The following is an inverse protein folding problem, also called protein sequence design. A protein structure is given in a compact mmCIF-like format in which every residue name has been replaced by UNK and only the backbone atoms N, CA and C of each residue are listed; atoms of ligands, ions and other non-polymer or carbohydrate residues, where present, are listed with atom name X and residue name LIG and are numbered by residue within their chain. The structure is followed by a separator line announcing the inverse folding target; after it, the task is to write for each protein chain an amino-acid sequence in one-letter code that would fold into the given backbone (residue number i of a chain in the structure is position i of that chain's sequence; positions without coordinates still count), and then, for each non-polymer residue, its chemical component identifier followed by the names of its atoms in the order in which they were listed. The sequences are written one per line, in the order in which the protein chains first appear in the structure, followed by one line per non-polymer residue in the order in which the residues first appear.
data_IF_297012517945
#
_entry.id   IF_297012517945
#
_cell.length_a   1.000
_cell.length_b   1.000
_cell.length_c   1.000
_cell.angle_alpha   90.00
_cell.angle_beta   90.00
_cell.angle_gamma   90.00
#
_symmetry.space_group_name_H-M   'P 1'
#
loop_
_entity.id
_entity.type
_entity.pdbx_description
1 polymer ?
#
# COMPACT_ATOMS: atom_id res chain seq x y z
N UNK A 1 -9.48 -28.33 3.27
CA UNK A 1 -8.62 -26.79 4.08
C UNK A 1 -8.03 -26.00 3.13
N UNK A 2 -8.52 -25.16 2.48
CA UNK A 2 -7.98 -25.11 0.67
C UNK A 2 -7.64 -23.36 0.73
N UNK A 3 -9.08 -23.01 1.54
CA UNK A 3 -9.19 -21.32 1.48
C UNK A 3 -8.21 -20.18 2.06
N UNK A 4 -7.56 -20.70 3.20
CA UNK A 4 -6.66 -19.72 3.92
C UNK A 4 -5.63 -19.21 3.29
N UNK A 5 -4.81 -19.91 2.13
CA UNK A 5 -3.64 -19.97 1.40
C UNK A 5 -4.04 -18.97 0.28
N UNK A 6 -4.87 -18.96 -0.57
CA UNK A 6 -5.28 -18.15 -1.63
C UNK A 6 -5.43 -17.04 -1.29
N UNK A 7 -6.34 -16.37 0.04
CA UNK A 7 -5.76 -15.06 0.52
C UNK A 7 -4.87 -14.00 0.26
N UNK A 8 -3.66 -15.04 0.94
CA UNK A 8 -2.25 -14.34 1.61
C UNK A 8 -1.96 -14.36 -0.50
N UNK A 9 -1.50 -14.77 -0.80
CA UNK A 9 -0.95 -14.84 -1.99
C UNK A 9 -1.57 -13.55 -2.95
N UNK A 10 -3.03 -13.11 -3.11
CA UNK A 10 -3.37 -12.42 -4.20
C UNK A 10 -2.97 -11.18 -2.67
N UNK A 11 -3.27 -10.73 -1.49
CA UNK A 11 -2.77 -9.86 -0.90
C UNK A 11 -1.50 -9.18 -1.28
N UNK A 12 -0.76 -9.83 -1.17
CA UNK A 12 0.93 -10.02 -1.04
C UNK A 12 0.69 -9.41 -2.51
N UNK A 13 0.23 -9.73 -3.60
CA UNK A 13 0.56 -9.17 -5.20
C UNK A 13 0.18 -8.09 -5.08
N UNK A 14 -1.13 -7.71 -4.70
CA UNK A 14 -1.80 -6.13 -4.76
C UNK A 14 -1.00 -5.34 -4.16
N UNK A 15 -0.01 -5.47 -2.82
CA UNK A 15 0.82 -4.48 -1.74
C UNK A 15 1.95 -4.51 -2.87
N UNK A 16 2.47 -5.52 -3.53
CA UNK A 16 4.08 -5.54 -4.49
C UNK A 16 3.89 -4.66 -5.74
N UNK A 17 2.16 -4.68 -6.20
CA UNK A 17 2.00 -3.67 -7.07
C UNK A 17 1.70 -2.17 -6.56
N UNK A 18 1.05 -2.09 -6.05
CA UNK A 18 0.78 -0.99 -5.34
C UNK A 18 2.40 -0.28 -5.18
N UNK A 19 3.08 -0.75 -4.05
CA UNK A 19 4.60 -0.24 -4.03
C UNK A 19 5.43 0.13 -5.62
N UNK A 20 5.56 -1.05 -6.32
CA UNK A 20 5.95 -0.31 -7.58
C UNK A 20 5.33 0.79 -8.42
N UNK A 21 4.04 0.93 -8.19
CA UNK A 21 3.44 1.92 -9.01
C UNK A 21 3.05 3.02 -8.00
N UNK A 22 3.60 2.98 -6.51
CA UNK A 22 4.15 4.35 -5.97
C UNK A 22 5.16 4.82 -6.57
N UNK A 23 6.32 3.86 -6.59
CA UNK A 23 7.74 4.10 -6.89
C UNK A 23 7.40 5.41 -8.23
N UNK A 24 6.95 4.51 -8.84
CA UNK A 24 7.24 4.68 -10.22
C UNK A 24 6.34 6.51 -10.48
N UNK A 25 5.52 6.44 -9.90
CA UNK A 25 4.84 7.68 -9.97
C UNK A 25 5.34 8.94 -9.07
N UNK A 26 6.72 8.57 -8.07
CA UNK A 26 6.71 9.44 -7.61
C UNK A 26 8.57 9.67 -8.25
N UNK A 27 8.96 8.77 -8.82
CA UNK A 27 9.89 8.75 -9.22
C UNK A 27 9.64 10.04 -10.76
N UNK A 28 8.56 9.37 -11.52
CA UNK A 28 8.43 10.15 -12.60
C UNK A 28 7.77 11.62 -12.52
N UNK A 29 6.96 12.21 -11.68
CA UNK A 29 6.51 13.18 -11.02
C UNK A 29 8.01 14.17 -10.59
N UNK A 30 8.81 13.54 -10.04
CA UNK A 30 10.00 13.94 -9.20
C UNK A 30 10.96 14.74 -10.42
N UNK A 31 10.88 13.61 -11.85
CA UNK A 31 11.61 13.90 -12.73
C UNK A 31 11.16 15.02 -13.09
N UNK A 32 9.56 14.90 -13.40
CA UNK A 32 8.96 16.58 -14.44
C UNK A 32 9.15 17.35 -13.64
N UNK A 33 9.37 17.71 -12.39
CA UNK A 33 8.88 18.46 -11.90
C UNK A 33 10.32 18.96 -11.87
N UNK A 34 11.06 18.52 -11.90
CA UNK A 34 12.89 18.82 -11.94
C UNK A 34 13.09 19.62 -13.30
N UNK A 35 12.13 18.90 -14.42
CA UNK A 35 12.58 19.00 -15.73
C UNK A 35 11.48 20.29 -16.47
N UNK A 36 10.17 20.38 -16.15
CA UNK A 36 9.48 21.50 -16.49
C UNK A 36 8.54 22.13 -15.71
N UNK A 37 8.94 23.16 -15.03
CA UNK A 37 8.34 23.82 -14.19
C UNK A 37 6.64 24.18 -14.67
N UNK A 38 6.07 23.87 -15.55
CA UNK A 38 5.18 24.98 -16.51
C UNK A 38 3.54 24.22 -16.60
N UNK A 39 2.65 24.58 -17.01
CA UNK A 39 1.44 24.30 -16.75
C UNK A 39 1.04 22.76 -16.89
N UNK A 40 2.08 22.33 -18.75
CA UNK A 40 1.63 21.10 -18.54
C UNK A 40 1.94 19.65 -17.55
N UNK A 41 2.93 20.21 -16.00
CA UNK A 41 3.26 19.13 -15.29
C UNK A 41 1.93 19.11 -14.31
N UNK A 42 1.37 20.18 -14.12
CA UNK A 42 0.18 20.60 -12.95
C UNK A 42 -0.55 19.45 -13.99
N UNK A 43 -0.90 19.27 -15.02
CA UNK A 43 -2.29 18.70 -15.46
C UNK A 43 -2.00 17.60 -15.43
N UNK A 44 -0.41 16.53 -15.88
CA UNK A 44 -0.16 15.56 -15.91
C UNK A 44 -0.54 14.69 -14.50
N UNK A 45 0.69 15.86 -13.34
CA UNK A 45 0.30 15.79 -12.03
C UNK A 45 -1.18 15.03 -11.50
N UNK A 46 -2.44 15.85 -12.17
CA UNK A 46 -3.60 16.20 -11.52
C UNK A 46 -3.50 14.84 -11.64
N UNK A 47 -3.74 14.22 -13.23
CA UNK A 47 -4.66 12.84 -13.55
C UNK A 47 -3.67 12.27 -12.98
N UNK A 48 -2.48 11.75 -13.26
CA UNK A 48 -1.71 10.93 -12.39
C UNK A 48 -2.78 10.58 -10.88
N UNK A 49 -2.63 11.91 -10.05
CA UNK A 49 -3.08 11.93 -8.64
C UNK A 49 -4.84 11.00 -8.88
N UNK A 50 -6.01 11.67 -9.94
CA UNK A 50 -6.96 11.22 -9.89
C UNK A 50 -7.38 10.03 -10.44
N UNK A 51 -6.14 9.05 -11.00
CA UNK A 51 -6.28 8.07 -11.28
C UNK A 51 -5.84 6.81 -10.20
N UNK A 52 -4.76 7.39 -9.49
CA UNK A 52 -4.22 6.38 -8.35
C UNK A 52 -4.90 6.31 -6.93
N UNK A 53 -5.44 7.59 -6.77
CA UNK A 53 -6.55 7.93 -5.44
C UNK A 53 -7.73 6.83 -5.44
N UNK A 54 -8.30 5.96 -6.34
CA UNK A 54 -9.24 5.15 -6.13
C UNK A 54 -8.62 3.84 -6.02
N UNK A 55 -7.24 3.45 -6.91
CA UNK A 55 -6.51 2.39 -6.60
C UNK A 55 -6.19 2.26 -5.07
N UNK A 56 -5.46 3.34 -4.62
CA UNK A 56 -5.00 3.72 -3.40
C UNK A 56 -5.92 3.19 -2.64
N UNK A 57 -6.87 3.72 -2.21
CA UNK A 57 -8.50 3.56 -1.15
C UNK A 57 -9.02 1.87 -1.38
N UNK A 58 -8.67 1.51 -2.72
CA UNK A 58 -9.52 0.48 -2.50
C UNK A 58 -8.44 -0.64 -2.24
N UNK A 59 -7.39 -0.25 -2.47
CA UNK A 59 -5.85 -1.73 -1.29
C UNK A 59 -6.18 -0.96 0.54
N UNK A 60 -6.11 0.22 0.38
CA UNK A 60 -6.53 0.30 1.93
C UNK A 60 -7.70 -0.48 2.80
N UNK A 61 -8.67 -0.21 1.81
CA UNK A 61 -10.04 -0.85 2.15
C UNK A 61 -9.60 -2.46 2.41
N UNK A 62 -9.08 -2.93 1.37
CA UNK A 62 -8.83 -4.08 1.58
C UNK A 62 -7.77 -4.94 2.72
N UNK A 63 -6.78 -4.01 2.96
CA UNK A 63 -5.99 -4.18 4.24
C UNK A 63 -6.48 -3.52 5.59
N UNK A 64 -7.67 -2.94 5.21
CA UNK A 64 -8.75 -2.94 6.59
C UNK A 64 -8.10 -1.14 7.27
N UNK A 65 -6.90 -0.60 7.07
CA UNK A 65 -6.55 0.28 7.29
C UNK A 65 -6.78 1.48 7.65
N UNK A 66 -8.26 1.40 8.48
CA UNK A 66 -9.27 2.53 8.37
C UNK A 66 -8.60 4.41 8.53
N UNK A 67 -7.95 3.97 9.58
CA UNK A 67 -6.79 4.69 9.90
C UNK A 67 -6.53 5.60 8.68
N UNK A 68 -5.70 5.25 7.74
CA UNK A 68 -5.50 6.17 6.63
C UNK A 68 -6.36 6.63 5.34
N UNK A 69 -7.48 5.64 5.61
CA UNK A 69 -7.96 6.50 4.94
C UNK A 69 -8.95 7.69 5.56
N UNK A 70 -9.31 7.76 6.71
CA UNK A 70 -9.14 9.02 7.38
C UNK A 70 -8.32 9.62 7.34
N UNK A 71 -7.23 9.56 7.31
CA UNK A 71 -6.14 10.12 7.06
C UNK A 71 -6.35 11.27 5.69
N UNK A 72 -6.29 10.22 4.77
CA UNK A 72 -6.38 10.65 3.49
C UNK A 72 -7.46 12.05 3.42
N UNK A 73 -9.16 11.27 4.02
CA UNK A 73 -9.72 12.13 4.05
C UNK A 73 -9.71 13.32 4.71
N UNK A 74 -8.93 13.72 5.31
CA UNK A 74 -8.57 15.03 6.52
C UNK A 74 -7.88 15.73 5.09
N UNK A 75 -6.91 15.45 4.81
CA UNK A 75 -5.33 15.69 3.79
C UNK A 75 -6.23 16.15 2.69
N UNK A 76 -6.85 15.16 2.48
CA UNK A 76 -7.31 15.84 0.87
C UNK A 76 -8.41 16.96 0.79
N UNK A 77 -9.81 16.79 1.98
CA UNK A 77 -10.50 17.15 1.82
C UNK A 77 -10.67 18.74 2.45
N UNK A 78 -9.53 18.61 3.24
CA UNK A 78 -9.92 20.36 4.31
C UNK A 78 -8.81 20.87 3.16
N UNK A 79 -8.23 21.17 2.51
CA UNK A 79 -7.82 21.60 1.37
C UNK A 79 -8.19 22.27 0.80
N UNK A 80 -9.46 21.42 0.29
CA UNK A 80 -10.19 21.79 -1.04
C UNK A 80 -11.17 22.17 -0.57
N UNK A 81 -11.63 21.95 0.50
CA UNK A 81 -12.76 22.81 0.77
C UNK A 81 -12.02 24.33 1.60
N UNK A 82 -11.09 24.93 1.77
CA UNK A 82 -10.38 25.94 2.05
C UNK A 82 -10.56 26.70 0.70
N UNK A 83 -9.77 26.10 -0.70
CA UNK A 83 -10.17 26.38 -1.95
C UNK A 83 -11.19 26.81 -2.71
N UNK A 84 -11.93 26.22 -2.20
CA UNK A 84 -13.99 26.58 -2.45
C UNK A 84 -14.00 28.52 -1.39
N UNK A 85 -13.40 28.14 -0.78
CA UNK A 85 -13.57 29.71 0.36
C UNK A 85 -12.85 30.57 -0.21
N UNK A 86 -11.80 30.48 -0.32
CA UNK A 86 -10.76 31.46 -0.87
C UNK A 86 -10.23 30.68 -2.55
N UNK A 87 -10.09 31.45 -3.45
CA UNK A 87 -9.68 30.73 -4.86
C UNK A 87 -8.37 31.64 -4.84
N UNK A 88 -7.56 31.61 -4.51
CA UNK A 88 -6.04 31.89 -4.32
C UNK A 88 -5.30 30.83 -4.63
N UNK A 89 -5.04 30.84 -5.91
CA UNK A 89 -3.96 30.11 -7.01
C UNK A 89 -2.82 29.77 -6.10
N UNK A 90 -2.10 30.04 -5.74
CA UNK A 90 -1.35 29.66 -4.42
C UNK A 90 -1.53 29.63 -3.24
N UNK A 91 -2.56 29.07 -2.96
CA UNK A 91 -3.18 28.14 -1.98
C UNK A 91 -3.82 27.07 -2.82
N UNK A 92 -3.08 26.57 -3.95
CA UNK A 92 -3.88 25.02 -4.51
C UNK A 92 -2.27 24.44 -4.13
N UNK A 93 -1.30 24.88 -4.16
CA UNK A 93 0.02 23.97 -4.06
C UNK A 93 0.25 23.13 -2.76
N UNK A 94 -0.43 23.91 -1.51
CA UNK A 94 -0.72 23.09 -0.66
C UNK A 94 -1.15 21.59 -0.44
N UNK A 95 -2.30 21.85 -0.73
CA UNK A 95 -3.34 20.78 -1.00
C UNK A 95 -2.20 19.61 -2.09
N UNK A 96 -1.74 20.04 -2.86
CA UNK A 96 -0.95 19.24 -4.02
C UNK A 96 0.06 18.60 -2.98
N UNK A 97 0.70 19.78 -2.35
CA UNK A 97 1.78 19.09 -1.40
C UNK A 97 1.43 18.29 -0.72
N UNK A 98 0.83 18.05 0.19
CA UNK A 98 -0.11 17.32 1.29
C UNK A 98 -0.25 15.82 1.16
N UNK A 99 -1.06 15.52 -0.51
CA UNK A 99 -1.47 14.38 -1.54
C UNK A 99 -0.24 13.95 -1.39
N UNK A 100 0.89 14.44 -2.02
CA UNK A 100 2.19 13.73 -2.31
C UNK A 100 3.13 13.87 -1.04
N UNK A 101 2.93 14.27 -0.25
CA UNK A 101 3.23 13.81 1.21
C UNK A 101 2.83 12.95 2.14
N UNK A 102 1.31 12.54 1.62
CA UNK A 102 0.64 11.61 1.65
C UNK A 102 1.06 9.99 0.86
N UNK A 103 1.26 10.06 -0.42
CA UNK A 103 1.89 8.86 -1.08
C UNK A 103 2.84 8.95 -0.64
N UNK A 104 4.02 9.48 -0.25
CA UNK A 104 5.23 9.67 0.26
C UNK A 104 5.70 8.44 1.60
N UNK A 105 4.22 8.81 2.55
CA UNK A 105 4.37 8.17 3.66
C UNK A 105 3.47 6.92 3.57
N UNK A 106 2.61 7.13 2.67
CA UNK A 106 2.28 5.77 2.49
C UNK A 106 2.92 4.39 1.79
N UNK A 107 4.08 5.25 0.58
CA UNK A 107 5.23 4.10 0.62
C UNK A 107 5.77 3.61 1.14
N UNK A 108 5.99 4.20 2.54
CA UNK A 108 7.31 3.41 3.66
C UNK A 108 6.15 2.75 4.40
N UNK A 109 5.02 3.32 4.77
CA UNK A 109 3.69 1.94 5.38
C UNK A 109 4.13 1.04 4.89
N UNK A 110 3.16 0.98 3.45
CA UNK A 110 3.33 -0.04 2.16
C UNK A 110 4.64 -0.97 2.69
N UNK A 111 5.80 -0.51 2.71
CA UNK A 111 6.52 -1.52 2.88
C UNK A 111 7.18 -2.20 4.22
N UNK A 112 6.37 -1.79 4.98
CA UNK A 112 6.16 -2.12 5.75
C UNK A 112 5.46 -3.29 6.52
N UNK A 113 4.12 -3.32 5.73
CA UNK A 113 3.15 -4.06 5.62
C UNK A 113 3.32 -5.04 4.89
N UNK A 114 4.61 -4.84 3.66
CA UNK A 114 4.54 -6.50 3.33
C UNK A 114 5.89 -6.86 4.00
N UNK A 115 6.25 -6.23 4.59
CA UNK A 115 7.53 -6.83 5.67
C UNK A 115 6.73 -7.78 6.60
N UNK A 116 5.69 -7.30 6.86
CA UNK A 116 5.09 -7.80 8.31
C UNK A 116 3.92 -8.63 7.84
N UNK A 117 3.65 -9.23 6.58
CA UNK A 117 2.82 -10.29 5.77
C UNK A 117 4.20 -11.25 5.59
N UNK A 118 5.38 -10.49 5.32
CA UNK A 118 6.44 -11.82 4.74
C UNK A 118 6.44 -12.59 6.06
N UNK A 119 6.62 -11.55 7.28
CA UNK A 119 7.17 -12.31 8.12
C UNK A 119 6.43 -13.44 8.60
N UNK A 120 4.59 -13.11 8.88
CA UNK A 120 4.03 -14.22 9.50
C UNK A 120 3.85 -15.16 8.47
N UNK A 121 4.00 -15.12 7.61
CA UNK A 121 3.99 -16.16 6.54
C UNK A 121 5.20 -17.28 6.50
N UNK A 122 6.28 -16.65 6.55
CA UNK A 122 7.33 -17.33 7.45
C UNK A 122 7.33 -18.23 8.34
N UNK A 123 6.87 -17.75 9.80
CA UNK A 123 6.23 -17.89 10.42
C UNK A 123 5.45 -19.24 10.33
N UNK A 124 4.29 -19.27 9.87
CA UNK A 124 3.09 -20.00 9.89
C UNK A 124 3.74 -21.35 8.69
N UNK A 125 4.55 -20.82 7.75
CA UNK A 125 5.71 -22.31 7.17
C UNK A 125 6.41 -23.15 8.45
N UNK A 126 6.87 -22.31 8.92
CA UNK A 126 7.97 -23.16 10.10
C UNK A 126 7.15 -23.98 10.95
N UNK A 127 6.04 -23.45 11.72
CA UNK A 127 5.00 -24.08 12.26
C UNK A 127 4.57 -25.63 11.82
N UNK A 128 4.05 -25.18 10.53
CA UNK A 128 3.63 -26.18 9.44
C UNK A 128 4.53 -27.44 9.42
N UNK A 129 5.57 -26.88 9.08
CA UNK A 129 6.84 -27.89 8.67
C UNK A 129 7.18 -28.96 10.23
N UNK A 130 6.95 -28.24 11.21
CA UNK A 130 7.13 -28.50 12.16
C UNK A 130 6.12 -29.42 13.18
N UNK A 131 4.81 -28.85 12.64
CA UNK A 131 3.99 -30.37 12.76
C UNK A 131 4.62 -31.12 11.68
N UNK A 132 4.05 -31.25 10.67
CA UNK A 132 4.49 -32.43 9.78
C UNK A 132 6.03 -33.66 10.23
N UNK A 133 6.88 -32.53 10.89
CA UNK A 133 7.90 -33.76 11.21
C UNK A 133 7.40 -34.26 12.71
N UNK A 134 6.78 -33.42 13.66
CA UNK A 134 6.13 -34.60 14.43
C UNK A 134 5.08 -35.48 14.62
N UNK A 135 4.88 -35.39 13.60
CA UNK A 135 3.53 -36.35 12.91
C UNK A 135 4.33 -37.36 12.45
N UNK A 136 5.26 -37.24 11.76
CA UNK A 136 5.79 -38.39 10.94
C UNK A 136 7.08 -39.31 12.12
N UNK A 137 7.71 -38.32 12.86
CA UNK A 137 8.48 -39.13 14.18
C UNK A 137 7.24 -39.83 15.17
N UNK A 138 6.08 -39.34 15.11
CA UNK A 138 5.35 -40.40 16.34
C UNK A 138 4.63 -41.75 15.18
N UNK A 139 4.47 -41.32 14.17
CA UNK A 139 4.04 -42.62 13.09
C UNK A 139 5.25 -43.32 13.13
N UNK A 140 6.34 -42.75 13.13
CA UNK A 140 7.28 -43.95 12.99
C UNK A 140 7.58 -44.53 14.27
N UNK A 141 7.57 -44.43 15.48
CA UNK A 141 7.36 -44.51 16.99
C UNK A 141 6.58 -45.85 17.53
N UNK A 142 5.25 -45.41 15.93
CA UNK A 142 4.17 -46.51 16.29
C UNK A 142 4.30 -47.69 15.28
N UNK A 143 5.04 -47.51 14.58
CA UNK A 143 5.37 -48.75 13.50
C UNK A 143 6.67 -49.63 14.24
N UNK A 144 7.63 -48.89 14.93
CA UNK A 144 8.76 -49.94 15.81
C UNK A 144 7.93 -50.38 16.92
N UNK A 145 7.16 -49.91 17.14
CA UNK A 145 6.51 -51.21 18.63
C UNK A 145 5.53 -52.35 18.32
N UNK A 146 5.16 -52.38 16.99
CA UNK A 146 4.39 -53.66 16.55
C UNK A 146 5.31 -55.15 16.31
#
# INVERSE_FOLDING_TARGET
MENKTSGNILDTNNLSKLSKVLNYQLSTTLLFLLWYGGGLTLLAVTIAAILFSPYMLYVLYLEKKNGWITFFTILVLLPIIAIILSPMIELLFIPLALVYFYYFLLKFVVRDWIQEKNAKYELQKQILESKKKHEAEGDLDFLIQK
#
